data_IF_586718314358
#
_entry.id   IF_586718314358
#
_cell.length_a   1.000
_cell.length_b   1.000
_cell.length_c   1.000
_cell.angle_alpha   90.00
_cell.angle_beta   90.00
_cell.angle_gamma   90.00
#
_symmetry.space_group_name_H-M   'P 1'
#
loop_
_entity.id
_entity.type
_entity.pdbx_description
1 polymer ?
#
# COMPACT_ATOMS: atom_id res chain seq x y z
N UNK A 1 -27.37 13.01 33.40
CA UNK A 1 -26.36 12.74 32.45
C UNK A 1 -25.71 13.31 31.45
N UNK A 2 -26.84 14.44 31.14
CA UNK A 2 -27.34 14.92 29.65
C UNK A 2 -26.18 16.10 29.62
N UNK A 3 -25.70 16.82 30.66
CA UNK A 3 -25.14 17.75 31.00
C UNK A 3 -23.30 17.87 30.67
N UNK A 4 -22.95 16.57 30.41
CA UNK A 4 -21.36 16.43 30.37
C UNK A 4 -21.51 15.97 28.58
N UNK A 5 -22.88 15.74 28.48
CA UNK A 5 -22.63 15.35 26.79
C UNK A 5 -23.44 16.81 25.99
N UNK A 6 -23.37 18.01 26.66
CA UNK A 6 -23.91 19.54 25.91
C UNK A 6 -22.25 19.91 25.82
N UNK A 7 -22.37 20.22 24.74
CA UNK A 7 -21.04 21.23 23.64
C UNK A 7 -20.97 22.20 24.47
N UNK A 8 -20.16 22.58 24.94
CA UNK A 8 -20.09 24.54 25.89
C UNK A 8 -19.85 25.60 25.14
N UNK A 9 -19.94 25.35 23.44
CA UNK A 9 -20.79 26.27 22.46
C UNK A 9 -21.99 26.05 21.72
N UNK A 10 -22.66 25.20 22.05
CA UNK A 10 -24.30 24.64 21.97
C UNK A 10 -25.46 26.23 21.45
N UNK A 11 -25.19 26.47 20.40
CA UNK A 11 -26.27 27.30 19.98
C UNK A 11 -27.88 26.59 19.61
N UNK A 12 -28.77 26.86 19.99
CA UNK A 12 -30.02 26.49 19.16
C UNK A 12 -30.43 26.43 18.09
N UNK A 13 -29.21 26.76 16.98
CA UNK A 13 -28.99 26.21 15.70
C UNK A 13 -28.40 24.83 15.41
N UNK A 14 -27.51 24.45 16.02
CA UNK A 14 -26.70 23.50 16.26
C UNK A 14 -27.75 22.00 16.71
N UNK A 15 -27.80 21.31 15.56
CA UNK A 15 -28.98 19.56 16.00
C UNK A 15 -27.43 19.33 16.99
N UNK A 16 -28.30 19.10 18.26
CA UNK A 16 -28.00 17.99 19.44
C UNK A 16 -27.85 16.87 18.68
N UNK A 17 -26.52 16.05 18.90
CA UNK A 17 -25.80 14.66 18.37
C UNK A 17 -26.64 13.80 19.58
N UNK A 18 -27.59 13.13 19.55
CA UNK A 18 -28.03 12.05 20.71
C UNK A 18 -27.00 11.08 21.18
N UNK A 19 -26.07 10.83 22.37
CA UNK A 19 -25.39 10.14 22.51
C UNK A 19 -25.69 8.47 21.42
N UNK A 20 -27.06 8.55 21.60
CA UNK A 20 -27.43 7.12 20.99
C UNK A 20 -26.98 7.29 19.57
N UNK A 21 -27.41 8.23 19.02
CA UNK A 21 -26.72 8.01 17.76
C UNK A 21 -25.05 8.43 16.98
N UNK A 22 -24.46 8.79 18.15
CA UNK A 22 -23.01 8.83 17.94
C UNK A 22 -22.36 7.86 18.07
N UNK A 23 -23.17 7.04 19.41
CA UNK A 23 -22.46 5.47 19.64
C UNK A 23 -22.72 4.59 18.37
N UNK A 24 -24.02 4.47 17.57
CA UNK A 24 -24.56 3.83 17.08
C UNK A 24 -23.64 4.04 15.35
N UNK A 25 -23.75 5.35 14.93
CA UNK A 25 -22.67 5.82 13.93
C UNK A 25 -21.48 5.49 14.26
N UNK A 26 -20.92 5.79 15.45
CA UNK A 26 -19.30 5.06 15.74
C UNK A 26 -18.78 3.50 15.61
N UNK A 27 -19.88 2.57 16.01
CA UNK A 27 -20.35 1.28 16.18
C UNK A 27 -20.16 0.68 14.69
N UNK A 28 -20.91 1.32 13.78
CA UNK A 28 -21.00 0.61 12.19
C UNK A 28 -19.56 0.88 11.42
N UNK A 29 -19.57 2.34 12.16
CA UNK A 29 -18.29 2.83 11.35
C UNK A 29 -16.98 1.75 11.47
N UNK A 30 -16.71 1.73 12.82
CA UNK A 30 -15.62 0.25 13.45
C UNK A 30 -16.13 -0.71 13.22
N UNK A 31 -17.20 -1.61 12.34
CA UNK A 31 -17.54 -2.34 12.10
C UNK A 31 -17.11 -2.73 10.37
N UNK A 32 -17.30 -1.35 9.63
CA UNK A 32 -17.22 -1.04 8.26
C UNK A 32 -15.36 -1.00 8.17
N UNK A 33 -15.09 -0.47 9.01
CA UNK A 33 -13.41 -0.72 9.18
C UNK A 33 -12.64 -1.97 8.90
N UNK A 34 -13.82 -2.59 9.89
CA UNK A 34 -13.13 -4.02 10.45
C UNK A 34 -13.37 -5.11 8.97
N UNK A 35 -14.24 -4.77 8.20
CA UNK A 35 -14.74 -5.71 6.90
C UNK A 35 -13.45 -5.02 5.75
N UNK A 36 -13.45 -3.95 5.65
CA UNK A 36 -12.46 -3.75 4.78
C UNK A 36 -11.00 -3.88 4.97
N UNK A 37 -10.54 -4.08 6.30
CA UNK A 37 -9.15 -4.70 6.58
C UNK A 37 -9.17 -5.68 6.21
N UNK A 38 -10.34 -6.77 6.35
CA UNK A 38 -10.25 -8.13 6.57
C UNK A 38 -10.43 -8.12 4.80
N UNK A 39 -11.12 -7.68 4.10
CA UNK A 39 -10.90 -7.81 2.85
C UNK A 39 -9.31 -7.23 1.44
N UNK A 40 -8.67 -6.18 2.72
CA UNK A 40 -7.29 -6.27 2.47
C UNK A 40 -6.60 -7.49 2.32
N UNK A 41 -6.76 -7.65 3.86
CA UNK A 41 -5.77 -8.88 4.37
C UNK A 41 -6.08 -9.96 2.88
N UNK A 42 -6.96 -10.06 2.46
CA UNK A 42 -7.01 -11.19 1.68
C UNK A 42 -6.19 -11.46 0.78
N UNK A 43 -5.05 -11.93 0.40
CA UNK A 43 -4.14 -11.97 -0.75
C UNK A 43 -3.00 -10.70 -1.03
N UNK A 44 -3.31 -10.14 0.00
CA UNK A 44 -2.34 -8.70 -0.36
C UNK A 44 -1.42 -8.76 0.85
N UNK A 45 0.15 -8.44 0.62
CA UNK A 45 0.81 -8.40 1.35
C UNK A 45 0.76 -7.06 2.33
N UNK A 46 0.80 -7.26 3.93
CA UNK A 46 0.23 -6.17 4.84
C UNK A 46 1.44 -5.99 5.33
N UNK A 47 1.40 -4.90 6.15
CA UNK A 47 1.74 -4.90 7.99
C UNK A 47 0.76 -4.90 8.35
N UNK A 48 0.88 -5.47 9.62
CA UNK A 48 -0.18 -5.27 10.62
C UNK A 48 -0.97 -3.99 11.11
N UNK A 49 0.41 -3.00 11.28
CA UNK A 49 0.64 -1.34 11.61
C UNK A 49 -0.75 -0.46 10.87
N UNK A 50 -0.94 -1.45 9.29
CA UNK A 50 -1.29 -0.89 8.47
C UNK A 50 -3.13 -1.49 8.11
N UNK A 51 -3.47 -2.75 8.89
CA UNK A 51 -4.47 -3.61 9.03
C UNK A 51 -5.66 -2.33 10.20
N UNK A 52 -4.84 -2.00 11.08
CA UNK A 52 -5.14 -1.87 12.58
C UNK A 52 -5.80 0.01 11.79
N UNK A 53 -5.03 0.83 11.36
CA UNK A 53 -4.96 2.10 10.74
C UNK A 53 -6.19 2.07 10.12
N UNK A 54 -6.55 1.42 9.32
CA UNK A 54 -7.17 1.09 8.41
C UNK A 54 -8.92 0.36 8.77
N UNK A 55 -8.58 -0.48 9.92
CA UNK A 55 -9.97 -0.62 10.75
C UNK A 55 -10.33 0.52 11.26
N UNK A 56 -9.54 1.47 11.70
CA UNK A 56 -9.82 2.39 12.99
C UNK A 56 -10.41 3.78 12.13
N UNK A 57 -9.55 4.28 10.73
CA UNK A 57 -9.96 5.01 9.85
C UNK A 57 -11.50 5.46 9.71
N UNK A 58 -12.18 4.68 9.57
CA UNK A 58 -13.91 5.19 8.81
C UNK A 58 -14.92 5.81 10.38
N UNK A 59 -13.99 5.05 11.62
CA UNK A 59 -14.42 5.52 12.67
C UNK A 59 -14.30 6.96 12.96
N UNK A 60 -12.40 7.37 13.01
CA UNK A 60 -11.99 8.61 12.98
C UNK A 60 -12.80 9.80 12.29
N UNK A 61 -12.90 9.48 10.98
CA UNK A 61 -13.71 10.45 9.99
C UNK A 61 -14.96 10.29 9.95
N UNK A 62 -15.89 9.48 10.90
CA UNK A 62 -17.16 9.48 11.09
C UNK A 62 -17.25 10.43 12.27
N UNK A 63 -16.49 10.61 13.54
CA UNK A 63 -16.59 11.45 14.52
C UNK A 63 -16.31 12.68 13.84
N UNK A 64 -15.32 12.95 13.19
CA UNK A 64 -15.08 14.39 12.70
C UNK A 64 -16.13 14.98 11.99
N UNK A 65 -16.70 14.04 11.07
CA UNK A 65 -17.69 14.82 9.90
C UNK A 65 -19.03 14.68 11.31
N UNK A 66 -18.97 14.07 11.93
CA UNK A 66 -20.43 14.02 13.07
C UNK A 66 -20.13 15.52 13.90
N UNK A 67 -19.05 16.06 14.26
CA UNK A 67 -18.79 17.51 14.57
C UNK A 67 -18.83 18.75 14.20
N UNK A 68 -18.19 18.34 13.17
CA UNK A 68 -18.31 19.29 11.75
C UNK A 68 -19.79 19.59 11.13
N UNK A 69 -20.87 19.01 11.11
CA UNK A 69 -21.98 18.88 10.53
C UNK A 69 -22.94 19.97 11.63
N UNK A 70 -23.29 21.12 10.35
CA UNK A 70 -24.22 21.97 10.75
C UNK A 70 -23.19 23.34 10.86
N UNK A 71 -22.23 23.23 11.01
CA UNK A 71 -20.67 24.49 11.19
C UNK A 71 -19.93 24.56 9.62
N UNK A 72 -20.44 25.23 9.20
CA UNK A 72 -19.21 25.47 7.83
C UNK A 72 -17.87 26.27 7.88
N UNK A 73 -18.07 26.66 8.90
CA UNK A 73 -16.45 26.98 9.80
C UNK A 73 -15.61 26.51 10.42
N UNK A 74 -16.29 25.15 11.10
CA UNK A 74 -15.67 23.83 11.51
C UNK A 74 -15.18 23.09 10.32
N UNK A 75 -16.30 22.78 9.26
CA UNK A 75 -15.61 22.01 8.10
C UNK A 75 -14.75 22.40 7.46
N UNK A 76 -14.22 24.13 7.53
CA UNK A 76 -13.13 24.60 6.44
C UNK A 76 -12.08 24.55 7.25
N UNK A 77 -11.85 25.23 9.14
CA UNK A 77 -11.25 24.41 9.96
C UNK A 77 -10.12 23.21 9.72
N UNK A 78 -11.26 22.28 9.96
CA UNK A 78 -10.70 20.60 9.50
C UNK A 78 -10.38 20.38 8.33
N UNK A 79 -10.62 20.61 7.18
CA UNK A 79 -10.05 21.03 5.97
C UNK A 79 -8.48 21.80 6.18
N UNK A 80 -8.67 22.66 6.68
CA UNK A 80 -7.35 23.40 6.53
C UNK A 80 -6.33 22.44 7.66
N UNK A 81 -6.73 21.86 8.92
CA UNK A 81 -5.85 21.20 9.43
C UNK A 81 -5.60 19.83 8.88
N UNK A 82 -6.38 19.30 8.17
CA UNK A 82 -5.73 18.00 7.61
C UNK A 82 -4.87 18.11 6.69
N UNK A 83 -4.99 19.30 5.88
CA UNK A 83 -4.08 19.64 4.54
C UNK A 83 -2.79 20.48 4.92
N UNK A 84 -2.78 20.36 6.96
CA UNK A 84 -1.36 20.48 7.05
C UNK A 84 -0.98 19.14 7.67
N UNK A 85 -1.51 18.13 7.77
CA UNK A 85 -0.75 17.29 7.71
C UNK A 85 -0.10 16.38 6.59
N UNK A 86 1.18 16.83 6.69
CA UNK A 86 1.76 15.95 5.59
C UNK A 86 2.10 14.67 6.29
N UNK A 87 1.51 13.83 5.34
CA UNK A 87 2.60 12.24 5.82
C UNK A 87 3.90 11.94 5.02
N UNK A 88 4.59 11.99 5.90
CA UNK A 88 6.48 11.97 5.98
C UNK A 88 7.26 11.02 5.51
N UNK A 89 6.37 9.72 5.52
CA UNK A 89 6.56 8.27 5.50
C UNK A 89 6.54 8.18 4.06
N UNK A 90 7.10 7.55 3.64
CA UNK A 90 7.48 6.78 2.25
C UNK A 90 6.11 6.55 1.60
N UNK A 91 5.65 6.88 0.38
CA UNK A 91 4.69 6.72 -0.37
C UNK A 91 4.04 4.90 -0.36
N UNK A 92 2.51 4.94 0.11
CA UNK A 92 2.21 3.48 0.07
C UNK A 92 2.03 3.00 -1.29
N UNK A 93 1.84 1.56 -1.27
CA UNK A 93 1.33 0.99 -2.65
C UNK A 93 0.22 2.04 -3.00
N UNK A 94 0.17 2.03 -4.25
CA UNK A 94 -1.64 2.14 -5.35
C UNK A 94 -2.14 2.00 -4.43
N UNK A 95 -2.32 0.42 -3.93
CA UNK A 95 -3.69 -0.42 -3.22
C UNK A 95 -3.94 -0.06 -2.34
N UNK A 96 -2.55 0.47 -1.25
CA UNK A 96 -3.16 0.69 -0.15
C UNK A 96 -3.65 2.63 0.28
N UNK A 97 -3.19 3.41 -0.65
CA UNK A 97 -3.20 4.48 -0.94
C UNK A 97 -5.44 4.51 -1.17
N UNK A 98 -5.39 3.73 -2.29
CA UNK A 98 -7.22 3.63 -2.66
C UNK A 98 -7.58 2.61 -1.75
N UNK A 99 -7.57 2.50 -0.81
CA UNK A 99 -7.83 1.28 0.59
C UNK A 99 -8.13 2.68 1.37
N UNK A 100 -7.43 3.43 1.57
CA UNK A 100 -7.14 4.35 2.34
C UNK A 100 -8.61 5.63 1.89
N UNK A 101 -8.75 5.93 0.71
CA UNK A 101 -9.86 6.86 0.29
C UNK A 101 -10.59 5.77 0.71
N UNK A 102 -11.60 4.82 0.31
CA UNK A 102 -12.18 4.38 0.43
C UNK A 102 -12.97 3.98 1.90
N UNK A 103 -11.82 3.92 2.78
CA UNK A 103 -11.85 3.75 4.19
C UNK A 103 -12.60 4.95 4.72
N UNK A 104 -11.71 6.64 4.31
CA UNK A 104 -12.62 7.77 4.32
C UNK A 104 -13.72 7.90 4.22
N UNK A 105 -14.17 7.45 2.70
CA UNK A 105 -15.39 7.65 1.93
C UNK A 105 -16.48 6.87 3.10
N UNK A 106 -16.18 5.55 3.01
CA UNK A 106 -17.44 5.19 4.27
C UNK A 106 -17.45 5.54 5.71
N UNK A 107 -16.01 6.33 6.35
CA UNK A 107 -16.49 7.02 7.40
C UNK A 107 -17.47 8.51 7.13
N UNK A 108 -17.05 9.10 5.80
CA UNK A 108 -17.66 10.25 5.72
C UNK A 108 -19.33 10.09 5.58
N UNK A 109 -19.50 9.03 4.68
CA UNK A 109 -21.34 8.20 4.45
C UNK A 109 -21.81 8.33 5.68
N UNK A 110 -21.21 7.10 6.74
CA UNK A 110 -21.15 6.92 8.19
C UNK A 110 -21.76 8.39 9.19
N UNK A 111 -20.69 9.47 8.73
CA UNK A 111 -20.65 10.73 9.80
C UNK A 111 -21.92 11.22 9.37
N UNK A 112 -22.17 11.51 8.48
CA UNK A 112 -23.45 12.25 7.70
C UNK A 112 -23.99 11.33 8.38
N UNK A 113 -24.66 10.51 9.00
CA UNK A 113 -25.97 9.80 9.23
C UNK A 113 -26.37 8.69 8.21
N UNK A 114 -25.61 8.40 6.96
CA UNK A 114 -26.65 7.35 6.36
C UNK A 114 -25.89 6.30 6.14
N UNK A 115 -25.90 5.54 7.32
CA UNK A 115 -25.33 4.22 7.75
C UNK A 115 -25.85 3.18 6.30
N UNK A 116 -27.15 3.17 6.17
CA UNK A 116 -27.38 2.07 4.60
C UNK A 116 -26.26 2.35 3.64
N UNK A 117 -26.26 3.24 3.23
CA UNK A 117 -25.34 4.04 1.92
C UNK A 117 -23.83 4.00 2.64
N UNK A 118 -23.41 3.62 3.73
CA UNK A 118 -22.29 3.75 3.87
C UNK A 118 -21.82 2.19 4.22
N UNK A 119 -22.94 1.08 4.44
CA UNK A 119 -22.98 -0.43 4.55
C UNK A 119 -22.95 -0.50 3.02
N UNK A 120 -23.59 -0.12 1.95
CA UNK A 120 -23.57 -0.74 0.90
C UNK A 120 -22.46 -0.16 -0.49
N UNK A 121 -21.62 1.12 0.57
CA UNK A 121 -20.77 1.53 -0.01
C UNK A 121 -19.93 0.53 -0.57
N UNK A 122 -19.33 -0.07 1.22
CA UNK A 122 -18.37 -0.46 1.63
C UNK A 122 -18.93 -2.20 1.41
N UNK A 123 -19.51 -2.84 0.83
CA UNK A 123 -19.74 -3.90 0.53
C UNK A 123 -19.40 -4.26 -1.27
N UNK A 124 -19.76 -3.05 -1.78
CA UNK A 124 -19.96 -2.86 -3.37
C UNK A 124 -18.67 -3.03 -3.83
N UNK A 125 -17.47 -1.66 -2.64
CA UNK A 125 -16.01 -1.62 -3.17
C UNK A 125 -15.03 -2.48 -2.58
N UNK A 126 -15.39 -3.26 -1.65
CA UNK A 126 -15.03 -4.36 -1.00
C UNK A 126 -14.98 -5.59 -2.33
N UNK A 127 -16.21 -5.81 -2.71
CA UNK A 127 -16.52 -6.77 -3.42
C UNK A 127 -15.32 -6.35 -4.86
N UNK A 128 -15.62 -5.51 -5.63
CA UNK A 128 -15.02 -4.98 -6.78
C UNK A 128 -13.08 -4.79 -6.44
N UNK A 129 -12.94 -4.81 -4.96
CA UNK A 129 -11.13 -4.81 -4.77
C UNK A 129 -11.17 -6.29 -4.84
N UNK A 130 -11.79 -6.92 -4.08
CA UNK A 130 -11.29 -8.66 -4.16
C UNK A 130 -11.75 -9.04 -5.69
N UNK A 131 -12.69 -8.75 -6.33
CA UNK A 131 -12.76 -9.52 -7.84
C UNK A 131 -11.44 -8.44 -9.07
N UNK A 132 -11.19 -7.27 -8.49
CA UNK A 132 -10.27 -6.70 -9.30
C UNK A 132 -8.44 -7.39 -9.12
N UNK A 133 -8.22 -7.53 -7.46
CA UNK A 133 -7.25 -8.42 -6.94
C UNK A 133 -7.10 -9.42 -7.35
N UNK A 134 -8.24 -10.41 -7.81
CA UNK A 134 -8.61 -11.62 -8.40
C UNK A 134 -8.10 -11.78 -9.73
N UNK A 135 -8.38 -11.04 -10.01
CA UNK A 135 -8.14 -10.81 -11.83
C UNK A 135 -6.86 -10.48 -11.85
N UNK A 136 -6.16 -9.98 -10.97
CA UNK A 136 -4.76 -8.93 -11.33
C UNK A 136 -3.56 -10.29 -10.50
N UNK A 137 -4.25 -10.89 -9.71
CA UNK A 137 -3.18 -11.76 -8.40
C UNK A 137 -2.93 -13.00 -9.60
N UNK A 138 -1.86 -12.78 -10.12
CA UNK A 138 -1.00 -14.25 -9.98
C UNK A 138 0.26 -13.78 -9.11
N UNK A 139 -0.02 -14.65 -8.06
CA UNK A 139 0.75 -14.42 -6.60
C UNK A 139 2.29 -15.59 -7.13
N UNK A 140 2.01 -16.21 -8.49
CA UNK A 140 2.70 -17.37 -9.46
C UNK A 140 3.76 -16.35 -10.00
N UNK A 141 3.47 -15.09 -10.34
CA UNK A 141 4.09 -14.06 -11.01
C UNK A 141 5.16 -13.60 -10.15
N UNK A 142 4.85 -13.54 -8.77
CA UNK A 142 5.75 -12.94 -8.35
C UNK A 142 6.50 -13.33 -7.50
N UNK A 143 6.42 -14.17 -7.52
CA UNK A 143 7.63 -15.31 -6.80
C UNK A 143 8.95 -15.85 -8.15
N UNK A 144 8.41 -15.28 -8.98
CA UNK A 144 9.36 -15.86 -10.78
C UNK A 144 9.78 -14.51 -10.81
N UNK A 145 9.42 -13.01 -10.71
CA UNK A 145 10.00 -11.90 -11.04
C UNK A 145 11.12 -11.53 -10.07
N UNK A 146 12.22 -11.30 -10.28
CA UNK A 146 13.18 -10.93 -9.38
C UNK A 146 14.27 -10.19 -9.81
N UNK A 147 15.02 -9.09 -8.70
CA UNK A 147 16.10 -8.43 -9.26
C UNK A 147 17.04 -9.04 -8.63
N UNK A 148 18.07 -9.04 -9.76
CA UNK A 148 19.38 -9.40 -9.35
C UNK A 148 20.20 -8.03 -9.65
N UNK A 149 20.86 -7.89 -8.47
CA UNK A 149 22.03 -7.22 -8.58
C UNK A 149 23.49 -7.80 -8.97
N UNK A 150 24.42 -7.77 -9.64
CA UNK A 150 26.08 -8.54 -10.04
C UNK A 150 26.68 -7.00 -9.57
N UNK A 151 28.14 -7.31 -8.61
CA UNK A 151 28.82 -6.71 -8.41
C UNK A 151 30.27 -7.72 -9.84
N UNK A 152 30.64 -7.00 -10.50
CA UNK A 152 32.15 -7.71 -11.39
C UNK A 152 32.90 -6.42 -11.32
N UNK A 153 34.08 -6.96 -11.88
CA UNK A 153 35.61 -5.99 -11.48
C UNK A 153 35.23 -5.26 -12.77
N UNK A 154 36.17 -4.34 -13.02
CA UNK A 154 36.24 -2.92 -13.98
C UNK A 154 36.78 -3.79 -15.44
N UNK A 155 37.93 -4.59 -15.28
CA UNK A 155 38.27 -5.59 -16.44
C UNK A 155 37.21 -6.25 -17.20
N UNK A 156 36.13 -6.61 -16.20
CA UNK A 156 35.07 -7.56 -17.21
C UNK A 156 34.00 -6.78 -17.89
N UNK A 157 34.21 -6.43 -19.15
CA UNK A 157 32.91 -6.74 -19.97
C UNK A 157 31.65 -7.17 -19.82
N UNK A 158 30.65 -6.22 -18.93
CA UNK A 158 29.52 -6.48 -18.80
C UNK A 158 28.38 -6.49 -19.82
N UNK A 159 28.80 -6.39 -21.12
CA UNK A 159 28.05 -6.34 -22.39
C UNK A 159 27.73 -7.84 -22.47
N UNK A 160 26.94 -8.48 -22.46
CA UNK A 160 26.56 -9.68 -22.70
C UNK A 160 27.11 -10.65 -22.15
N UNK A 161 28.06 -10.23 -20.89
CA UNK A 161 28.75 -11.57 -20.22
C UNK A 161 27.86 -12.52 -19.60
N UNK A 162 26.44 -12.28 -19.29
CA UNK A 162 25.67 -13.11 -18.82
C UNK A 162 24.24 -13.76 -19.48
N UNK A 163 24.68 -13.48 -20.83
CA UNK A 163 23.13 -13.27 -21.51
C UNK A 163 23.18 -14.56 -21.69
N UNK A 164 24.14 -15.66 -22.04
CA UNK A 164 23.98 -17.10 -22.14
C UNK A 164 23.29 -17.67 -21.15
N UNK A 165 24.02 -17.37 -19.73
CA UNK A 165 23.29 -17.50 -18.49
C UNK A 165 21.90 -17.53 -18.11
N UNK A 166 21.12 -15.96 -18.85
CA UNK A 166 20.11 -15.70 -18.44
C UNK A 166 19.15 -16.46 -19.22
N UNK A 167 19.26 -16.91 -20.82
CA UNK A 167 19.07 -17.87 -21.50
C UNK A 167 18.62 -19.12 -21.23
N UNK A 168 19.13 -19.44 -20.49
CA UNK A 168 19.02 -20.75 -19.66
C UNK A 168 18.11 -20.61 -18.80
N UNK A 169 18.33 -19.89 -17.89
CA UNK A 169 17.60 -19.58 -16.79
C UNK A 169 16.27 -18.67 -16.61
N UNK A 170 15.87 -18.20 -17.35
CA UNK A 170 15.39 -16.81 -17.47
C UNK A 170 14.32 -16.86 -18.71
N UNK A 171 13.22 -16.75 -18.77
CA UNK A 171 12.22 -16.23 -19.60
C UNK A 171 12.16 -14.59 -20.45
N UNK A 172 12.64 -13.70 -19.40
CA UNK A 172 13.03 -12.50 -19.51
C UNK A 172 14.30 -11.81 -18.65
N UNK A 173 14.74 -10.90 -18.89
CA UNK A 173 15.94 -10.20 -18.48
C UNK A 173 16.07 -9.07 -19.45
N UNK A 174 15.85 -7.74 -18.14
CA UNK A 174 16.37 -6.76 -18.99
C UNK A 174 17.60 -6.01 -17.55
N UNK A 175 18.55 -5.69 -18.53
CA UNK A 175 19.35 -4.60 -17.51
C UNK A 175 18.88 -2.72 -17.19
N UNK A 176 18.74 -3.39 -15.85
CA UNK A 176 17.81 -1.75 -15.27
C UNK A 176 18.87 -0.69 -15.36
N UNK A 177 20.24 -0.83 -14.61
CA UNK A 177 21.22 0.03 -13.87
C UNK A 177 22.25 -0.45 -14.18
N UNK A 178 23.55 0.29 -14.30
CA UNK A 178 24.67 0.10 -14.00
C UNK A 178 24.96 1.02 -13.37
N UNK A 179 26.00 0.63 -12.25
CA UNK A 179 26.39 1.42 -11.54
C UNK A 179 27.54 1.34 -10.80
N UNK A 180 28.62 2.03 -11.60
CA UNK A 180 30.22 1.82 -10.69
C UNK A 180 30.53 2.27 -9.52
N UNK A 181 30.99 1.46 -8.41
CA UNK A 181 30.65 0.97 -7.12
C UNK A 181 32.71 1.18 -6.39
N UNK A 182 32.99 0.97 -4.99
CA UNK A 182 34.09 0.92 -4.79
C UNK A 182 35.28 2.12 -5.48
N UNK A 183 35.12 3.03 -5.37
CA UNK A 183 35.48 4.44 -5.77
C UNK A 183 35.95 3.90 -7.39
N UNK A 184 35.04 2.98 -8.27
CA UNK A 184 35.64 3.12 -9.70
C UNK A 184 36.15 1.95 -10.22
N UNK A 185 36.69 1.20 -8.83
CA UNK A 185 36.87 -0.74 -9.33
C UNK A 185 36.01 -1.20 -9.92
N UNK A 186 34.94 -1.30 -9.92
CA UNK A 186 33.41 -2.37 -9.72
C UNK A 186 32.40 -1.60 -10.45
N UNK A 187 31.82 -2.51 -11.33
CA UNK A 187 30.47 -2.01 -11.75
C UNK A 187 29.30 -3.02 -10.85
N UNK A 188 28.34 -2.45 -10.70
CA UNK A 188 27.51 -3.20 -10.66
C UNK A 188 26.06 -3.37 -11.32
N UNK A 189 25.59 -4.08 -11.68
CA UNK A 189 24.58 -4.18 -12.71
C UNK A 189 23.29 -4.73 -11.84
N UNK A 190 22.08 -4.02 -12.43
CA UNK A 190 20.95 -4.60 -11.74
C UNK A 190 20.26 -4.93 -12.88
N UNK A 191 19.67 -6.28 -12.99
CA UNK A 191 18.61 -7.42 -13.88
C UNK A 191 17.44 -7.20 -13.26
N UNK A 192 16.42 -6.99 -14.04
CA UNK A 192 15.22 -7.34 -13.42
C UNK A 192 14.83 -8.81 -14.31
N UNK A 193 15.03 -10.13 -13.78
CA UNK A 193 14.60 -11.29 -14.19
C UNK A 193 13.39 -11.96 -13.68
N UNK A 194 12.88 -12.52 -15.19
CA UNK A 194 11.73 -13.37 -14.76
C UNK A 194 12.43 -15.03 -15.20
N UNK A 195 12.35 -15.66 -13.97
CA UNK A 195 12.88 -17.14 -13.78
C UNK A 195 12.02 -18.38 -14.70
N UNK A 196 12.51 -19.20 -15.32
CA UNK A 196 11.61 -20.10 -16.19
C UNK A 196 11.18 -20.85 -14.80
N UNK A 197 11.90 -21.35 -13.47
CA UNK A 197 11.62 -22.17 -12.66
C UNK A 197 12.34 -21.64 -11.20
N UNK A 198 11.18 -21.31 -10.06
CA UNK A 198 12.02 -20.90 -9.04
C UNK A 198 13.10 -21.70 -8.08
N UNK A 199 12.87 -22.84 -8.58
CA UNK A 199 13.70 -24.36 -7.91
C UNK A 199 15.14 -23.89 -8.52
N UNK A 200 15.59 -23.57 -9.53
CA UNK A 200 16.73 -23.69 -10.09
C UNK A 200 17.34 -22.00 -9.53
N UNK A 201 17.08 -21.37 -9.16
CA UNK A 201 17.18 -19.97 -8.61
C UNK A 201 18.48 -20.09 -8.23
N UNK A 202 19.22 -20.90 -7.26
CA UNK A 202 20.60 -21.27 -6.92
C UNK A 202 21.47 -21.55 -7.87
N UNK A 203 20.88 -22.38 -8.50
CA UNK A 203 22.02 -23.13 -9.81
C UNK A 203 22.43 -22.15 -10.98
N UNK A 204 21.23 -20.90 -11.04
CA UNK A 204 21.43 -19.56 -11.72
C UNK A 204 22.39 -18.60 -10.62
N UNK A 205 22.67 -18.66 -9.60
CA UNK A 205 23.39 -17.66 -8.94
C UNK A 205 24.98 -18.65 -8.57
N UNK A 206 24.95 -19.93 -9.20
CA UNK A 206 26.12 -20.46 -8.90
C UNK A 206 26.90 -20.39 -10.18
N UNK A 207 26.40 -20.35 -11.44
CA UNK A 207 26.82 -19.91 -12.43
C UNK A 207 27.12 -18.29 -12.55
N UNK A 208 26.28 -17.63 -12.30
CA UNK A 208 26.69 -15.94 -12.55
C UNK A 208 28.04 -15.91 -11.38
N UNK A 209 27.90 -16.94 -9.86
CA UNK A 209 29.25 -16.46 -9.63
C UNK A 209 30.32 -17.23 -9.98
N UNK A 210 30.41 -17.86 -11.13
CA UNK A 210 31.67 -18.34 -11.31
C UNK A 210 32.11 -17.77 -12.62
N UNK A 211 31.43 -16.60 -12.85
CA UNK A 211 32.10 -15.68 -14.36
C UNK A 211 32.48 -14.25 -13.83
N UNK A 212 31.52 -13.58 -12.45
CA UNK A 212 31.59 -12.24 -11.88
C UNK A 212 32.75 -12.41 -11.18
N UNK A 213 33.54 -13.34 -10.52
CA UNK A 213 34.89 -13.44 -9.80
C UNK A 213 34.42 -13.64 -8.34
N UNK A 214 33.53 -14.15 -8.23
CA UNK A 214 33.15 -15.04 -6.71
C UNK A 214 32.51 -13.44 -6.09
N UNK A 215 32.42 -12.05 -6.96
CA UNK A 215 32.08 -11.14 -6.06
C UNK A 215 30.19 -10.81 -5.51
N UNK A 216 30.12 -10.05 -5.06
CA UNK A 216 28.71 -10.23 -4.14
C UNK A 216 27.76 -9.74 -5.30
N UNK A 217 26.88 -10.89 -5.34
CA UNK A 217 25.26 -11.32 -5.93
C UNK A 217 24.48 -10.92 -4.90
N UNK A 218 23.07 -10.47 -4.98
CA UNK A 218 22.28 -9.83 -4.49
C UNK A 218 20.62 -10.35 -5.46
N UNK A 219 20.05 -11.24 -4.82
CA UNK A 219 18.78 -11.67 -5.14
C UNK A 219 17.52 -11.32 -4.76
N UNK A 220 16.54 -10.57 -4.90
CA UNK A 220 15.73 -10.20 -4.55
C UNK A 220 14.58 -10.31 -4.90
N UNK A 221 13.21 -10.34 -4.40
CA UNK A 221 11.65 -9.99 -4.96
C UNK A 221 11.87 -8.93 -5.63
N UNK A 222 11.30 -8.79 -6.80
CA UNK A 222 11.22 -7.22 -7.80
C UNK A 222 10.06 -6.48 -6.90
N UNK A 223 10.84 -5.16 -6.55
CA UNK A 223 9.98 -4.66 -5.81
C UNK A 223 9.37 -3.53 -7.18
N UNK A 224 8.11 -3.61 -7.27
CA UNK A 224 7.23 -2.62 -8.62
C UNK A 224 7.39 -1.66 -8.01
N UNK A 225 8.79 -0.79 -8.24
CA UNK A 225 8.69 0.90 -8.39
C UNK A 225 8.00 1.44 -9.03
N UNK A 226 6.77 1.70 -8.45
CA UNK A 226 6.24 2.92 -9.01
C UNK A 226 7.11 4.06 -8.80
N UNK A 227 7.16 4.14 -10.58
CA UNK A 227 7.81 5.37 -10.76
C UNK A 227 7.56 6.57 -10.20
N UNK A 228 9.06 7.48 -9.28
CA UNK A 228 8.56 8.19 -8.77
C UNK A 228 8.18 9.44 -9.84
N UNK A 229 7.28 9.76 -10.30
CA UNK A 229 6.66 10.48 -10.93
C UNK A 229 7.35 12.57 -10.04
#
# INVERSE_FOLDING_TARGET
MDAIFKGIFDNELTQLISVQDFLLCLGVSLVLGLIMAAAYSFKNEHTKSFLVTLALLPAVVCVVIMMVNGNIGAGVAVAGAFSLVRFRSAPGSAKEIVTIFLAMGAGLIAGMGYLGFAALFTVIMCAMFLLYNALAGNARSEAVNKTVKITIPEDLDYTGAFDDIFAEYTKKNELIKVKTTNMGSMFRLTYNVTLRDVTKEKEMIDRIRERNGNLEIMVSKQENRVAEL
#
